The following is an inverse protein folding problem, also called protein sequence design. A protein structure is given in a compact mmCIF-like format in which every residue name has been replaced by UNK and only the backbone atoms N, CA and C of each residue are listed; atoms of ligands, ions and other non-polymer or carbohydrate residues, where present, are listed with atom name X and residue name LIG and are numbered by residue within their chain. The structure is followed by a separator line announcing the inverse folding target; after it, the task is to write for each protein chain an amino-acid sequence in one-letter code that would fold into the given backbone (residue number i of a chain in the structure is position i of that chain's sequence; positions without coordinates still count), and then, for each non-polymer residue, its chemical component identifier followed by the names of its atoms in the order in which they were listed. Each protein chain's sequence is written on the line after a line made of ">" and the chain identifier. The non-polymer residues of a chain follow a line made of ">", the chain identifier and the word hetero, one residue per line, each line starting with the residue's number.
data_IF_093085523754
#
_entry.id   IF_093085523754
#
_cell.length_a   1.000
_cell.length_b   1.000
_cell.length_c   1.000
_cell.angle_alpha   90.00
_cell.angle_beta   90.00
_cell.angle_gamma   90.00
#
_symmetry.space_group_name_H-M   'P 1'
#
loop_
_entity.id
_entity.type
_entity.pdbx_description
1 polymer ?
#
# COMPACT_ATOMS: atom_id res chain seq x y z
N UNK A 1 17.06 -22.24 -22.98
CA UNK A 1 17.29 -22.27 -21.64
C UNK A 1 16.34 -21.49 -21.06
N UNK A 2 14.95 -21.68 -20.81
CA UNK A 2 13.89 -21.11 -20.11
C UNK A 2 14.15 -20.60 -18.47
N UNK A 3 14.97 -19.83 -18.14
CA UNK A 3 14.43 -19.50 -16.32
C UNK A 3 13.63 -18.52 -16.28
N UNK A 4 12.54 -19.03 -15.40
CA UNK A 4 11.02 -19.08 -15.20
C UNK A 4 10.87 -17.37 -14.20
N UNK A 5 11.06 -16.59 -15.06
CA UNK A 5 10.30 -15.01 -14.02
C UNK A 5 8.92 -15.70 -13.29
N UNK A 6 9.27 -16.11 -12.15
CA UNK A 6 8.59 -16.15 -11.06
C UNK A 6 8.83 -14.98 -10.23
N UNK A 7 8.40 -13.77 -10.23
CA UNK A 7 6.91 -12.99 -10.04
C UNK A 7 7.15 -12.97 -8.41
N UNK A 8 7.68 -12.39 -7.98
CA UNK A 8 7.18 -11.07 -6.88
C UNK A 8 5.37 -10.40 -7.13
N UNK A 9 4.87 -10.84 -8.46
CA UNK A 9 3.36 -10.85 -8.96
C UNK A 9 2.69 -11.76 -9.28
N UNK A 10 3.28 -13.25 -9.16
CA UNK A 10 2.17 -14.22 -9.14
C UNK A 10 1.25 -14.49 -7.58
N UNK A 11 1.57 -13.77 -6.18
CA UNK A 11 0.62 -14.17 -5.24
C UNK A 11 0.00 -12.85 -4.78
N UNK A 12 -0.39 -12.26 -5.54
CA UNK A 12 -1.47 -10.87 -5.33
C UNK A 12 -2.70 -11.48 -6.54
N UNK A 13 -2.76 -12.67 -6.65
CA UNK A 13 -3.96 -12.92 -7.05
C UNK A 13 -4.69 -13.69 -6.36
N UNK A 14 -6.02 -13.28 -5.69
CA UNK A 14 -6.85 -13.93 -4.61
C UNK A 14 -6.58 -13.32 -3.59
N UNK A 15 -6.18 -11.89 -2.92
CA UNK A 15 -6.63 -11.54 -1.83
C UNK A 15 -8.05 -11.55 -1.45
N UNK A 16 -8.70 -12.67 -1.16
CA UNK A 16 -9.88 -12.52 -0.26
C UNK A 16 -9.55 -11.65 1.49
N UNK A 17 -10.67 -10.69 1.59
CA UNK A 17 -9.86 -9.63 2.38
C UNK A 17 -9.97 -9.70 4.27
N UNK A 18 -9.32 -10.53 4.21
CA UNK A 18 -9.97 -11.44 5.82
C UNK A 18 -8.65 -11.64 6.58
N UNK A 19 -6.93 -11.47 5.57
CA UNK A 19 -5.82 -11.21 6.55
C UNK A 19 -5.99 -10.26 7.53
N UNK A 20 -5.76 -9.83 8.81
CA UNK A 20 -5.92 -8.90 9.61
C UNK A 20 -4.29 -8.15 9.19
N UNK A 21 -3.80 -6.93 9.45
CA UNK A 21 -2.71 -6.43 9.30
C UNK A 21 -2.59 -6.45 11.63
N UNK A 22 -1.34 -6.75 12.04
CA UNK A 22 -0.97 -6.91 13.68
C UNK A 22 0.40 -6.24 13.85
N UNK A 23 0.35 -5.35 15.12
CA UNK A 23 1.40 -4.84 15.29
C UNK A 23 2.57 -6.23 15.65
N UNK A 24 3.71 -6.13 15.56
CA UNK A 24 4.59 -7.46 15.82
C UNK A 24 5.87 -6.97 16.86
N UNK A 25 6.88 -7.51 17.09
CA UNK A 25 7.44 -7.22 17.43
C UNK A 25 9.15 -8.49 16.76
N UNK A 26 10.29 -8.50 16.65
CA UNK A 26 11.40 -9.21 15.92
C UNK A 26 11.78 -10.15 17.25
N UNK A 27 11.90 -10.84 17.07
CA UNK A 27 12.35 -11.76 18.48
C UNK A 27 14.19 -12.18 17.80
N UNK A 28 14.55 -11.89 16.68
CA UNK A 28 15.51 -12.13 16.23
C UNK A 28 16.21 -11.13 15.25
N UNK A 29 17.55 -11.06 14.90
CA UNK A 29 17.58 -10.18 13.58
C UNK A 29 17.42 -11.16 12.18
N UNK A 30 17.00 -10.24 11.15
CA UNK A 30 16.54 -11.00 9.91
C UNK A 30 16.86 -10.29 8.68
N UNK A 31 17.39 -10.74 7.55
CA UNK A 31 17.80 -10.28 6.49
C UNK A 31 16.85 -10.77 5.35
N UNK A 32 15.92 -10.14 4.95
CA UNK A 32 15.11 -10.65 4.04
C UNK A 32 15.94 -11.10 3.20
N UNK A 33 15.68 -12.11 2.33
CA UNK A 33 16.29 -13.08 1.76
C UNK A 33 15.65 -12.81 0.29
N UNK A 34 14.79 -12.24 0.21
CA UNK A 34 13.71 -11.78 -1.03
C UNK A 34 13.63 -10.42 -2.11
N UNK A 35 14.04 -10.43 -3.24
CA UNK A 35 14.09 -9.18 -3.95
C UNK A 35 14.04 -7.79 -4.09
N UNK A 36 13.65 -7.73 -2.66
CA UNK A 36 13.64 -6.53 -2.49
C UNK A 36 14.32 -5.87 -1.18
N UNK A 37 15.68 -5.59 -1.76
CA UNK A 37 16.55 -4.79 -1.16
C UNK A 37 17.58 -5.16 0.40
N UNK A 38 17.55 -6.71 0.67
CA UNK A 38 17.86 -6.95 1.36
C UNK A 38 17.99 -5.87 2.99
N UNK A 39 16.71 -6.17 2.86
CA UNK A 39 16.35 -5.17 4.31
C UNK A 39 16.72 -6.34 5.69
N UNK A 40 17.18 -5.24 6.62
CA UNK A 40 17.60 -6.20 7.45
C UNK A 40 16.45 -5.37 8.85
N UNK A 41 16.09 -6.36 9.70
CA UNK A 41 14.72 -6.71 10.65
C UNK A 41 15.98 -6.99 11.60
N UNK A 42 15.75 -5.87 12.83
CA UNK A 42 16.43 -6.00 14.06
C UNK A 42 15.96 -6.41 15.39
N UNK A 43 16.62 -7.38 15.97
CA UNK A 43 16.22 -7.99 17.24
C UNK A 43 15.07 -6.91 18.04
N UNK A 44 14.23 -6.96 18.27
CA UNK A 44 13.31 -5.85 19.20
C UNK A 44 12.42 -5.05 18.39
N UNK A 45 13.10 -4.33 17.05
CA UNK A 45 12.13 -4.04 16.34
C UNK A 45 10.59 -3.99 15.85
N UNK A 46 9.73 -2.88 16.30
CA UNK A 46 8.17 -3.17 15.90
C UNK A 46 8.38 -3.05 14.03
N UNK A 47 7.02 -4.06 13.63
CA UNK A 47 6.86 -4.03 12.68
C UNK A 47 5.85 -4.75 12.33
N UNK A 48 5.22 -4.05 11.45
CA UNK A 48 3.81 -4.40 10.90
C UNK A 48 3.83 -5.84 9.97
N UNK A 49 3.00 -7.03 10.49
CA UNK A 49 3.02 -8.13 9.97
C UNK A 49 1.51 -8.05 9.35
N UNK A 50 1.09 -8.87 8.20
CA UNK A 50 0.05 -9.41 7.35
C UNK A 50 0.12 -10.73 7.30
N UNK A 51 -0.59 -11.45 7.51
CA UNK A 51 -1.00 -12.83 7.06
C UNK A 51 -1.44 -12.95 5.35
N UNK A 52 -0.90 -13.78 4.44
CA UNK A 52 -1.36 -14.03 3.06
C UNK A 52 -1.87 -15.08 3.56
N UNK A 53 -2.77 -14.96 2.70
CA UNK A 53 -4.19 -16.44 2.84
C UNK A 53 -3.62 -17.65 2.12
N UNK A 54 -2.49 -17.29 1.51
CA UNK A 54 -2.15 -18.87 1.08
C UNK A 54 -0.83 -19.53 1.17
N UNK A 55 -0.54 -19.05 2.22
CA UNK A 55 1.08 -19.43 2.94
C UNK A 55 1.29 -19.70 4.43
N UNK A 56 1.20 -20.90 4.74
CA UNK A 56 1.18 -21.35 5.72
C UNK A 56 1.87 -20.98 7.01
N UNK A 57 3.24 -20.36 6.53
CA UNK A 57 4.39 -19.99 7.28
C UNK A 57 5.05 -18.45 6.88
N UNK A 58 4.88 -17.95 6.02
CA UNK A 58 5.38 -16.74 5.35
C UNK A 58 4.67 -15.58 5.61
N UNK A 59 4.89 -14.38 6.51
CA UNK A 59 3.80 -13.05 6.14
C UNK A 59 4.25 -12.11 5.88
N UNK A 60 3.64 -11.12 4.76
CA UNK A 60 4.24 -9.95 3.90
C UNK A 60 4.64 -8.83 5.48
N UNK A 61 5.92 -8.44 5.91
CA UNK A 61 6.31 -7.55 6.76
C UNK A 61 6.46 -5.74 6.05
N UNK A 62 6.11 -4.88 7.43
CA UNK A 62 6.57 -3.49 6.95
C UNK A 62 7.37 -3.32 8.00
N UNK A 63 8.47 -2.49 7.63
CA UNK A 63 8.98 -1.57 9.19
C UNK A 63 8.46 -0.76 9.32
N UNK A 64 8.83 0.25 10.07
CA UNK A 64 8.72 1.72 9.99
C UNK A 64 9.49 2.66 9.41
N UNK A 65 10.03 2.22 8.60
CA UNK A 65 11.24 3.01 7.60
C UNK A 65 10.36 2.89 6.01
N UNK A 66 9.23 1.71 5.76
CA UNK A 66 8.36 1.50 4.70
C UNK A 66 9.37 0.28 4.08
N UNK A 67 10.30 -0.07 4.35
CA UNK A 67 11.14 -1.03 3.95
C UNK A 67 9.88 -2.79 4.08
N UNK A 68 9.89 -3.36 2.92
CA UNK A 68 8.98 -4.33 3.11
C UNK A 68 9.50 -6.02 2.72
N UNK A 69 9.17 -6.65 2.90
CA UNK A 69 9.52 -8.39 3.05
C UNK A 69 8.75 -9.66 3.27
N UNK A 70 9.10 -10.53 3.46
CA UNK A 70 8.64 -11.80 4.42
C UNK A 70 9.37 -12.40 5.06
N UNK A 71 8.76 -12.78 6.38
CA UNK A 71 9.11 -13.02 7.27
C UNK A 71 8.62 -14.76 7.79
N UNK A 72 8.91 -15.90 8.43
CA UNK A 72 8.64 -16.31 8.74
C UNK A 72 8.08 -16.46 10.67
N UNK A 73 6.87 -17.20 10.56
CA UNK A 73 6.54 -16.87 11.88
C UNK A 73 7.26 -17.21 13.09
N UNK A 74 8.30 -17.81 13.28
CA UNK A 74 9.39 -18.12 13.92
C UNK A 74 9.77 -16.93 14.43
N UNK A 75 9.89 -15.81 13.58
CA UNK A 75 10.93 -14.36 13.47
C UNK A 75 10.63 -13.33 14.24
N UNK A 76 9.54 -13.18 14.28
CA UNK A 76 8.37 -12.10 15.20
C UNK A 76 7.45 -12.84 16.32
N UNK A 77 6.53 -11.96 16.86
CA UNK A 77 5.98 -12.01 18.53
C UNK A 77 4.74 -11.00 17.86
N UNK A 78 3.51 -11.11 17.58
CA UNK A 78 2.25 -10.42 17.87
C UNK A 78 2.21 -10.12 18.86
N UNK A 79 1.83 -8.45 19.22
CA UNK A 79 1.62 -7.54 20.10
C UNK A 79 -0.12 -7.28 20.13
N UNK A 80 -1.23 -7.95 20.91
CA UNK A 80 -2.53 -7.67 20.59
C UNK A 80 -2.72 -6.87 21.20
N UNK A 81 -3.77 -6.28 20.60
CA UNK A 81 -4.52 -5.07 21.03
C UNK A 81 -3.82 -3.71 20.92
N UNK A 82 -2.97 -3.84 20.21
CA UNK A 82 -1.82 -2.49 19.61
C UNK A 82 -2.00 -2.29 18.30
N UNK A 83 -3.02 -0.61 17.90
CA UNK A 83 -2.60 -0.42 16.65
C UNK A 83 -1.36 -0.78 16.06
N UNK A 84 -1.13 -0.72 14.62
CA UNK A 84 0.19 -0.91 14.00
C UNK A 84 0.33 1.02 13.39
N UNK A 85 1.78 0.96 13.76
CA UNK A 85 2.14 2.06 13.07
C UNK A 85 2.00 2.89 12.06
N UNK A 86 2.08 4.06 11.69
CA UNK A 86 2.13 4.61 10.62
C UNK A 86 3.24 4.30 9.80
N UNK A 87 3.00 3.66 8.56
CA UNK A 87 3.56 3.58 7.44
C UNK A 87 4.22 4.25 6.49
N UNK A 88 5.03 4.48 6.72
CA UNK A 88 6.65 5.44 5.89
C UNK A 88 6.20 4.81 4.66
N UNK A 89 6.47 5.62 3.31
CA UNK A 89 6.26 5.57 2.08
C UNK A 89 7.41 6.04 1.35
N UNK A 90 8.49 5.01 0.38
CA UNK A 90 9.64 5.33 -0.23
C UNK A 90 9.62 5.93 -1.58
N UNK A 91 9.29 7.54 -1.61
CA UNK A 91 9.23 7.79 -2.92
C UNK A 91 9.65 7.46 -3.82
N UNK A 92 11.16 7.06 -3.71
CA UNK A 92 11.98 6.28 -4.90
C UNK A 92 11.75 4.71 -5.62
N UNK A 93 11.52 3.92 -3.96
CA UNK A 93 10.55 2.59 -4.08
C UNK A 93 9.68 2.98 -5.22
N UNK A 94 8.62 3.81 -4.75
CA UNK A 94 7.13 3.76 -5.37
C UNK A 94 7.93 4.07 -7.07
N UNK A 95 8.17 4.92 -7.37
CA UNK A 95 8.62 5.18 -8.70
C UNK A 95 9.47 4.02 -9.04
N UNK A 96 10.10 3.46 -8.63
CA UNK A 96 11.33 2.55 -9.25
C UNK A 96 10.09 1.00 -9.92
N UNK A 97 8.86 1.23 -8.55
CA UNK A 97 7.79 -0.39 -8.72
C UNK A 97 6.94 0.25 -9.83
N UNK A 98 6.63 1.26 -9.66
CA UNK A 98 5.30 1.83 -10.56
C UNK A 98 5.68 2.49 -12.13
N UNK A 99 7.16 2.63 -12.17
CA UNK A 99 7.84 3.09 -13.66
C UNK A 99 8.27 1.89 -13.93
N UNK A 100 8.43 1.03 -13.69
CA UNK A 100 8.88 -0.44 -14.38
C UNK A 100 8.62 -0.51 -15.81
N UNK A 101 9.53 -1.65 -16.79
CA UNK A 101 8.80 -1.68 -17.81
C UNK A 101 7.60 -2.56 -17.93
N UNK A 102 7.19 -3.26 -17.41
CA UNK A 102 6.07 -3.93 -17.52
C UNK A 102 4.72 -3.08 -16.91
N UNK A 103 4.97 -1.99 -16.08
CA UNK A 103 3.71 -1.17 -16.00
C UNK A 103 3.67 -0.02 -17.27
N UNK A 104 4.84 0.14 -17.93
CA UNK A 104 4.54 0.67 -19.11
C UNK A 104 3.99 0.28 -20.31
N UNK A 105 4.32 -0.86 -20.03
CA UNK A 105 3.61 -1.29 -21.35
C UNK A 105 2.22 -2.02 -20.66
N UNK A 106 1.67 -2.10 -19.75
CA UNK A 106 -0.09 -2.00 -19.41
C UNK A 106 -0.53 -0.91 -19.38
N UNK A 107 0.19 0.27 -18.98
CA UNK A 107 0.15 1.61 -19.62
C UNK A 107 -0.44 1.89 -20.61
N UNK A 108 -0.26 1.43 -21.70
CA UNK A 108 0.33 1.87 -23.31
C UNK A 108 -0.94 0.93 -23.84
N UNK A 109 -1.56 -0.11 -23.41
CA UNK A 109 -2.44 -1.10 -23.60
C UNK A 109 -3.87 -0.11 -23.49
N UNK A 110 -3.67 0.55 -22.31
CA UNK A 110 -5.07 1.54 -21.89
C UNK A 110 -4.91 2.67 -21.80
N UNK A 111 -4.13 3.30 -22.75
CA UNK A 111 -3.67 4.55 -23.07
C UNK A 111 -3.14 5.56 -22.52
N UNK A 112 -3.46 5.35 -20.97
CA UNK A 112 -2.62 6.36 -20.06
C UNK A 112 -1.51 6.19 -19.71
N UNK A 113 -0.84 6.96 -18.79
CA UNK A 113 0.56 7.27 -18.08
C UNK A 113 0.86 7.63 -16.88
N UNK A 114 0.23 5.80 -16.21
CA UNK A 114 0.41 5.57 -14.82
C UNK A 114 1.48 6.24 -14.28
N UNK A 115 2.69 6.29 -15.02
CA UNK A 115 4.09 6.88 -14.47
C UNK A 115 4.36 7.97 -14.31
N UNK A 116 3.65 8.47 -14.97
CA UNK A 116 3.68 10.21 -15.20
C UNK A 116 2.71 10.81 -13.98
N UNK A 117 1.79 10.00 -13.67
CA UNK A 117 0.58 10.22 -12.48
C UNK A 117 1.57 9.80 -11.34
N UNK A 118 2.75 8.55 -10.97
CA UNK A 118 2.85 8.68 -10.14
C UNK A 118 4.36 9.48 -9.87
N UNK A 119 5.21 9.92 -10.99
CA UNK A 119 6.06 10.83 -10.57
C UNK A 119 5.24 12.84 -10.39
N UNK A 120 4.01 13.04 -10.95
CA UNK A 120 2.89 14.04 -10.16
C UNK A 120 2.77 13.85 -8.91
N UNK A 121 2.05 12.60 -8.13
CA UNK A 121 2.38 12.22 -7.01
C UNK A 121 3.33 12.42 -6.44
N UNK A 122 4.38 12.06 -6.53
CA UNK A 122 5.73 11.94 -5.60
C UNK A 122 6.30 13.45 -5.37
N UNK A 123 5.91 14.34 -6.35
CA UNK A 123 6.10 15.82 -6.58
C UNK A 123 5.27 16.87 -6.10
N UNK A 124 4.08 16.13 -5.59
CA UNK A 124 2.81 16.66 -4.70
C UNK A 124 2.30 18.07 -5.53
N UNK A 125 2.65 17.63 -7.12
CA UNK A 125 1.50 18.65 -7.63
C UNK A 125 0.45 18.80 -7.05
N UNK A 126 -0.28 20.08 -7.05
CA UNK A 126 -1.81 20.14 -7.44
C UNK A 126 -2.76 20.05 -6.65
N UNK A 127 -2.97 18.99 -8.95
CA UNK A 127 -3.89 17.98 -8.96
C UNK A 127 -3.38 16.58 -9.32
N UNK A 128 -2.23 16.07 -8.56
CA UNK A 128 -2.04 14.68 -8.52
C UNK A 128 -2.37 14.20 -8.12
N UNK A 129 -2.86 14.01 -6.74
CA UNK A 129 -3.74 12.92 -5.97
C UNK A 129 -4.97 12.76 -7.14
N UNK A 130 -5.86 13.64 -7.28
CA UNK A 130 -7.21 13.34 -8.50
C UNK A 130 -7.06 12.72 -9.71
N UNK A 131 -5.76 13.10 -10.42
CA UNK A 131 -5.37 12.63 -11.38
C UNK A 131 -4.47 11.28 -11.58
N UNK A 132 -4.52 10.92 -10.10
CA UNK A 132 -4.27 9.54 -9.80
C UNK A 132 -5.60 8.68 -9.70
N UNK A 133 -6.25 9.25 -8.59
CA UNK A 133 -7.66 8.45 -8.17
C UNK A 133 -9.19 8.18 -9.44
N UNK A 134 -9.05 9.62 -10.84
CA UNK A 134 -9.68 9.64 -11.78
C UNK A 134 -9.15 7.90 -12.68
N UNK A 135 -7.67 7.49 -12.31
CA UNK A 135 -7.45 6.71 -13.11
C UNK A 135 -8.71 5.21 -12.46
N UNK A 136 -8.89 5.30 -11.51
CA UNK A 136 -9.70 3.89 -10.77
C UNK A 136 -10.42 3.25 -12.08
N UNK A 137 -11.20 4.51 -12.33
CA UNK A 137 -12.28 3.29 -14.30
C UNK A 137 -11.37 3.05 -14.75
N UNK A 138 -10.57 3.67 -15.23
CA UNK A 138 -9.26 3.43 -16.75
C UNK A 138 -8.80 2.30 -16.54
N UNK A 139 -8.50 1.57 -15.06
CA UNK A 139 -7.31 0.46 -14.78
C UNK A 139 -7.87 -0.68 -14.52
N UNK A 140 -7.67 -1.45 -15.82
CA UNK A 140 -8.25 -2.84 -15.96
C UNK A 140 -7.10 -4.02 -15.67
N UNK A 141 -7.65 -5.09 -14.96
CA UNK A 141 -6.91 -6.70 -14.83
C UNK A 141 -5.45 -6.36 -14.17
N UNK A 142 -4.21 -6.25 -14.10
CA UNK A 142 -3.40 -5.99 -14.01
C UNK A 142 -2.35 -4.77 -13.43
N UNK A 143 -3.05 -3.75 -14.15
CA UNK A 143 -3.03 -2.52 -14.12
C UNK A 143 -3.57 -2.08 -12.70
N UNK A 144 -4.97 -2.25 -12.33
CA UNK A 144 -5.55 -2.39 -11.31
C UNK A 144 -5.29 -2.65 -9.89
N UNK A 145 -4.17 -4.06 -10.17
CA UNK A 145 -3.51 -4.60 -8.90
C UNK A 145 -2.57 -3.72 -8.58
N UNK A 146 -2.07 -3.39 -9.91
CA UNK A 146 -1.02 -1.89 -9.37
C UNK A 146 -1.37 -0.75 -8.94
N UNK A 147 -2.24 -0.15 -9.50
CA UNK A 147 -2.95 1.02 -8.74
C UNK A 147 -3.48 0.50 -7.39
N UNK A 148 -4.26 -0.77 -7.20
CA UNK A 148 -4.59 -0.74 -5.56
C UNK A 148 -3.17 -0.58 -4.60
N UNK A 149 -2.10 -1.60 -5.31
CA UNK A 149 -1.34 -1.35 -4.57
C UNK A 149 -0.51 -0.09 -3.67
N UNK A 150 -0.04 0.68 -5.08
CA UNK A 150 0.47 2.03 -4.65
C UNK A 150 -0.54 3.11 -4.28
N UNK A 151 -2.10 2.38 -4.27
CA UNK A 151 -2.83 3.45 -3.17
C UNK A 151 -2.48 3.73 -2.14
N UNK A 152 -2.38 2.97 -1.02
CA UNK A 152 -2.14 3.08 0.46
C UNK A 152 -0.57 4.20 0.51
N UNK A 153 0.38 3.52 -0.39
CA UNK A 153 1.65 4.15 -0.49
C UNK A 153 1.73 5.34 -0.89
N UNK A 154 0.66 5.64 -1.75
CA UNK A 154 0.70 7.37 -2.33
C UNK A 154 0.23 7.88 -0.86
N UNK A 155 -1.17 7.41 -0.47
CA UNK A 155 -1.59 8.18 1.08
C UNK A 155 -0.98 8.61 2.08
N UNK A 156 -0.09 7.59 2.39
CA UNK A 156 1.38 7.68 3.09
C UNK A 156 2.64 8.32 2.71
N UNK A 157 2.31 8.35 1.57
CA UNK A 157 3.20 10.38 1.19
C UNK A 157 2.51 11.81 1.64
N UNK A 158 1.28 11.69 1.83
CA UNK A 158 1.11 12.87 2.32
C UNK A 158 0.79 12.64 3.71
N UNK A 159 1.03 14.72 4.24
CA UNK A 159 0.95 14.49 5.40
C UNK A 159 -0.54 14.78 5.84
N UNK A 160 -1.35 14.76 6.78
CA UNK A 160 -2.76 14.70 7.61
C UNK A 160 -3.15 16.36 6.68
N UNK A 161 -2.35 17.28 6.87
CA UNK A 161 -3.02 18.58 5.92
C UNK A 161 -2.68 18.68 4.80
N UNK A 162 -2.11 17.83 4.18
CA UNK A 162 -2.41 17.93 2.81
C UNK A 162 -2.99 16.76 1.99
N UNK A 163 -3.59 15.73 2.77
CA UNK A 163 -4.36 15.04 2.41
C UNK A 163 -6.02 15.52 2.73
N UNK A 164 -6.07 16.48 3.68
CA UNK A 164 -7.35 17.09 4.32
C UNK A 164 -7.32 18.42 3.66
N UNK A 165 -6.72 18.95 3.29
CA UNK A 165 -6.59 20.22 1.73
C UNK A 165 -7.10 19.57 0.38
N UNK A 166 -6.37 18.67 0.31
CA UNK A 166 -7.25 18.01 -1.40
C UNK A 166 -8.70 17.34 -1.07
N UNK A 167 -9.00 16.80 -0.32
CA UNK A 167 -10.58 16.31 0.13
C UNK A 167 -11.46 17.63 0.34
N UNK A 168 -11.01 18.85 0.36
CA UNK A 168 -11.81 19.82 0.59
C UNK A 168 -11.93 20.46 -0.45
N UNK A 169 -11.52 20.18 -1.79
CA UNK A 169 -11.37 20.24 -3.19
C UNK A 169 -12.58 19.42 -3.87
N UNK A 170 -12.94 17.79 -3.48
CA UNK A 170 -13.56 17.25 -3.74
C UNK A 170 -15.10 17.41 -3.36
N UNK A 171 -16.36 16.97 -4.26
CA UNK A 171 -17.55 16.77 -4.46
C UNK A 171 -18.49 15.54 -3.46
N UNK A 172 -18.74 15.39 -3.20
CA UNK A 172 -19.67 14.68 -1.88
C UNK A 172 -19.45 13.07 -2.95
N UNK A 173 -19.78 13.22 -4.17
CA UNK A 173 -19.88 11.86 -4.96
C UNK A 173 -18.06 11.33 -4.92
N UNK A 174 -17.35 12.34 -5.05
CA UNK A 174 -16.06 11.82 -5.42
C UNK A 174 -15.62 11.45 -4.12
N UNK A 175 -16.19 11.93 -2.88
CA UNK A 175 -15.67 11.19 -1.34
C UNK A 175 -16.40 10.09 -1.14
N UNK A 176 -17.65 9.78 -1.70
CA UNK A 176 -17.93 8.64 -1.93
C UNK A 176 -17.55 7.69 -2.58
N UNK A 177 -16.74 7.45 -3.57
CA UNK A 177 -16.12 7.17 -4.50
C UNK A 177 -14.90 6.66 -4.46
N UNK A 178 -13.66 7.89 -3.79
CA UNK A 178 -12.82 7.19 -2.51
C UNK A 178 -12.66 6.54 -1.26
N UNK A 179 -13.74 6.75 -0.49
CA UNK A 179 -14.38 5.75 0.79
C UNK A 179 -14.79 4.16 -0.11
N UNK A 180 -15.35 4.46 -1.14
CA UNK A 180 -15.47 3.12 -1.35
C UNK A 180 -14.76 2.27 -1.83
N UNK A 181 -13.55 2.92 -2.76
CA UNK A 181 -12.68 2.13 -2.88
C UNK A 181 -11.55 2.04 -1.84
N UNK A 182 -11.69 2.77 -0.99
CA UNK A 182 -10.15 2.44 -0.02
C UNK A 182 -11.21 1.29 1.16
N UNK A 183 -12.34 1.00 0.80
CA UNK A 183 -12.85 -0.40 1.64
C UNK A 183 -13.15 -1.79 0.80
N UNK A 184 -12.50 -1.09 -0.61
CA UNK A 184 -12.05 -2.74 -1.92
C UNK A 184 -11.09 -3.70 -0.81
N UNK A 185 -11.68 -4.72 -1.00
CA UNK A 185 -10.54 -6.02 -0.05
C UNK A 185 -9.40 -6.09 -0.80
N UNK A 186 -9.52 -5.44 -2.44
CA UNK A 186 -8.01 -5.69 -3.24
C UNK A 186 -7.15 -4.45 -3.27
N UNK A 187 -7.67 -3.22 -2.21
CA UNK A 187 -7.17 -2.04 -2.19
C UNK A 187 -6.44 -1.85 -0.93
N UNK A 188 -7.57 -2.40 -0.25
CA UNK A 188 -7.44 -2.57 1.59
C UNK A 188 -6.04 -3.24 2.02
N UNK A 189 -5.44 -3.85 1.38
CA UNK A 189 -3.96 -3.86 1.64
C UNK A 189 -3.04 -3.20 1.82
N UNK A 190 -1.85 -2.29 2.69
CA UNK A 190 -1.82 -3.93 3.55
C UNK A 190 -2.91 -3.06 4.64
N UNK A 191 -3.72 -1.82 4.84
CA UNK A 191 -4.19 -1.69 5.60
C UNK A 191 -6.16 -1.88 5.75
N UNK A 192 -6.12 -3.73 5.98
CA UNK A 192 -7.40 -3.41 6.04
C UNK A 192 -8.63 -2.86 7.12
N UNK A 193 -7.94 -2.30 7.88
CA UNK A 193 -8.52 -1.51 9.41
C UNK A 193 -8.75 -0.02 9.00
N UNK A 194 -9.01 0.43 7.48
CA UNK A 194 -8.70 1.64 6.77
C UNK A 194 -9.44 2.70 8.00
N UNK A 195 -10.45 2.49 8.54
CA UNK A 195 -11.11 3.26 9.52
C UNK A 195 -10.49 3.73 10.39
N UNK A 196 -9.60 2.70 11.33
CA UNK A 196 -9.03 3.02 12.56
C UNK A 196 -7.74 3.44 12.30
N UNK A 197 -7.12 3.12 10.92
CA UNK A 197 -6.01 3.73 10.61
C UNK A 197 -5.68 5.76 10.58
N UNK A 198 -6.96 5.53 9.33
CA UNK A 198 -7.27 7.41 9.39
C UNK A 198 -7.82 7.95 10.13
N UNK A 199 -8.48 7.36 11.12
CA UNK A 199 -8.74 7.85 12.52
C UNK A 199 -7.33 8.55 13.30
N UNK A 200 -6.44 7.43 13.41
CA UNK A 200 -5.62 7.92 14.72
C UNK A 200 -4.04 8.65 13.35
N UNK A 201 -3.93 8.03 12.29
CA UNK A 201 -2.78 9.03 11.69
C UNK A 201 -3.19 10.31 10.64
N UNK A 202 -4.35 10.19 10.43
CA UNK A 202 -4.80 11.37 9.49
C UNK A 202 -6.43 12.10 10.25
N UNK A 203 -6.08 12.55 11.18
CA UNK A 203 -7.42 12.99 12.14
C UNK A 203 -8.23 13.81 11.04
N UNK A 204 -7.54 14.99 11.15
CA UNK A 204 -7.77 16.51 10.27
C UNK A 204 -8.69 15.43 9.13
N UNK A 205 -8.27 14.69 8.05
CA UNK A 205 -8.75 14.23 6.90
C UNK A 205 -9.60 13.36 7.57
N UNK A 206 -10.13 12.61 8.31
CA UNK A 206 -10.81 11.75 8.92
C UNK A 206 -12.03 12.46 9.21
N UNK A 207 -11.98 13.64 9.88
CA UNK A 207 -13.31 14.74 9.66
C UNK A 207 -13.99 14.70 8.72
N UNK A 208 -13.80 14.73 7.38
CA UNK A 208 -14.51 14.92 6.35
C UNK A 208 -14.78 13.33 6.43
N UNK A 209 -13.87 12.71 6.12
CA UNK A 209 -14.36 11.24 5.53
C UNK A 209 -15.55 10.34 6.17
N UNK A 210 -15.19 10.14 7.75
CA UNK A 210 -16.36 9.42 8.51
C UNK A 210 -17.30 9.49 8.27
N UNK A 211 -18.28 10.43 7.86
CA UNK A 211 -19.44 9.98 7.57
C UNK A 211 -19.74 9.26 6.11
N UNK A 212 -18.97 9.01 5.38
CA UNK A 212 -18.88 7.85 4.29
C UNK A 212 -18.50 6.78 4.40
N UNK A 213 -17.87 6.33 5.48
CA UNK A 213 -17.93 5.05 6.41
C UNK A 213 -18.78 3.99 6.19
#
# INVERSE_FOLDING_TARGET
>A
MKKILILCILVISILNANGQESLARMKMDYVSTEENAGIQFHKGEFIVIFKPYNEKNTWAVWNKDGGCGYLDTLAFQIIPGKPIFKLKSNPHLLKKTSCNHHTRILSRQFKINYCRAIKRVIRKRSDALTKFFDLIPEVDAALATIHARDTWTIINLYTDDELNIWLKTLDTNRLKQFMGYLKDGSVAYPITRYAEYLSLYYPKSWTILKDFK
#
